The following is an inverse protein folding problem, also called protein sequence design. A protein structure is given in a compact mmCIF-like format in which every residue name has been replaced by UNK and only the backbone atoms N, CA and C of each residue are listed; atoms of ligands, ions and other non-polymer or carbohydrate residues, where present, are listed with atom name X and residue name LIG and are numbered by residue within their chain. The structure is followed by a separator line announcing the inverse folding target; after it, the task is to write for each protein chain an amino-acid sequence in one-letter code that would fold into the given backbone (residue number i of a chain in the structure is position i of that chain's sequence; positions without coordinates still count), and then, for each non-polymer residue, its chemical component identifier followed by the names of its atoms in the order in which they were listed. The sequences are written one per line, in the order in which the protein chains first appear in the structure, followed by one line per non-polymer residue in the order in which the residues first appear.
data_IF_059094429940
#
_entry.id   IF_059094429940
#
_cell.length_a   1.000
_cell.length_b   1.000
_cell.length_c   1.000
_cell.angle_alpha   90.00
_cell.angle_beta   90.00
_cell.angle_gamma   90.00
#
_symmetry.space_group_name_H-M   'P 1'
#
loop_
_entity.id
_entity.type
_entity.pdbx_description
1 polymer ?
#
# COMPACT_ATOMS: atom_id res chain seq x y z
N UNK A 1 1.88 -3.79 -16.18
CA UNK A 1 1.48 -2.86 -14.84
C UNK A 1 2.10 -2.01 -14.66
N UNK A 2 1.24 -0.92 -14.47
CA UNK A 2 2.23 0.05 -14.13
C UNK A 2 1.53 0.78 -12.63
N UNK A 3 1.73 0.84 -11.78
CA UNK A 3 1.49 0.94 -10.15
C UNK A 3 2.89 2.00 -9.77
N UNK A 4 2.15 3.17 -10.07
CA UNK A 4 2.88 4.11 -10.02
C UNK A 4 2.65 5.18 -8.84
N UNK A 5 2.85 4.73 -7.65
CA UNK A 5 2.87 5.84 -6.31
C UNK A 5 4.01 6.76 -6.12
N UNK A 6 2.90 7.72 -6.41
CA UNK A 6 3.49 9.11 -6.23
C UNK A 6 3.05 9.52 -5.31
N UNK A 7 4.05 10.21 -3.93
CA UNK A 7 4.19 10.78 -2.91
C UNK A 7 3.54 12.13 -3.65
N UNK A 8 2.51 12.61 -2.94
CA UNK A 8 2.02 13.84 -3.54
C UNK A 8 2.42 14.84 -3.22
N UNK A 9 3.40 15.63 -4.97
CA UNK A 9 4.35 16.06 -4.38
C UNK A 9 3.44 17.35 -5.49
N UNK A 10 3.44 18.29 -4.02
CA UNK A 10 2.90 19.49 -4.39
C UNK A 10 2.50 20.70 -2.75
N UNK A 11 2.36 21.74 -2.72
CA UNK A 11 2.30 22.74 -1.43
C UNK A 11 1.39 22.42 -0.61
N UNK A 12 0.52 21.34 -0.65
CA UNK A 12 -0.44 20.78 0.41
C UNK A 12 -0.35 19.29 0.19
N UNK A 13 0.09 18.44 0.94
CA UNK A 13 0.05 17.68 2.45
C UNK A 13 1.11 17.50 2.92
N UNK A 14 2.12 16.92 2.44
CA UNK A 14 3.44 16.00 3.01
C UNK A 14 4.62 16.64 2.96
N UNK A 15 4.84 16.80 1.37
CA UNK A 15 6.29 17.47 1.20
C UNK A 15 7.07 16.12 0.82
N UNK A 16 6.96 15.30 0.95
CA UNK A 16 7.39 14.08 0.39
C UNK A 16 8.15 13.52 -0.50
N UNK A 17 9.30 12.80 -1.05
CA UNK A 17 9.95 12.34 -2.07
C UNK A 17 9.36 11.53 -2.74
N UNK A 18 9.49 11.35 -4.15
CA UNK A 18 9.22 10.31 -4.60
C UNK A 18 9.57 8.83 -4.58
N UNK A 19 8.74 8.12 -4.32
CA UNK A 19 8.77 6.53 -4.36
C UNK A 19 9.53 6.07 -5.58
N UNK A 20 10.91 5.38 -5.39
CA UNK A 20 11.19 4.55 -6.90
C UNK A 20 11.10 3.18 -6.64
N UNK A 21 10.59 2.79 -8.36
CA UNK A 21 10.39 1.15 -8.68
C UNK A 21 11.64 0.61 -8.19
N UNK A 22 11.27 -0.31 -7.17
CA UNK A 22 12.20 -1.53 -7.06
C UNK A 22 12.19 -2.88 -7.97
N UNK A 23 12.45 -3.65 -8.15
CA UNK A 23 12.70 -4.98 -8.96
C UNK A 23 12.44 -5.93 -8.13
N UNK A 24 13.29 -6.19 -6.99
CA UNK A 24 13.59 -6.85 -6.06
C UNK A 24 11.85 -6.81 -4.88
N UNK A 25 11.52 -5.88 -4.51
CA UNK A 25 10.46 -5.46 -4.32
C UNK A 25 9.13 -6.00 -5.05
N UNK A 26 9.50 -5.79 -6.63
CA UNK A 26 8.36 -5.88 -7.03
C UNK A 26 8.62 -7.70 -7.41
N UNK A 27 9.73 -7.97 -7.80
CA UNK A 27 9.76 -9.54 -7.04
C UNK A 27 8.84 -10.36 -6.05
N UNK A 28 8.84 -10.23 -4.50
CA UNK A 28 8.72 -10.00 -3.90
C UNK A 28 7.16 -10.30 -3.97
N UNK A 29 6.68 -8.82 -4.12
CA UNK A 29 5.01 -8.72 -4.00
C UNK A 29 4.89 -9.79 -4.95
N UNK A 30 5.32 -9.97 -5.84
CA UNK A 30 4.43 -10.78 -7.06
C UNK A 30 4.48 -12.37 -6.87
N UNK A 31 5.77 -13.14 -5.84
CA UNK A 31 5.92 -13.95 -5.18
C UNK A 31 4.69 -14.24 -4.59
N UNK A 32 4.71 -13.32 -3.49
CA UNK A 32 3.38 -13.15 -2.43
C UNK A 32 1.75 -13.55 -3.07
N UNK A 33 1.84 -12.14 -3.89
CA UNK A 33 0.61 -12.21 -4.44
C UNK A 33 -0.09 -13.51 -5.62
N UNK A 34 0.85 -14.30 -5.74
CA UNK A 34 0.43 -15.34 -6.82
C UNK A 34 0.47 -17.01 -5.34
N UNK A 35 0.71 -16.74 -4.21
CA UNK A 35 -0.23 -17.34 -2.81
C UNK A 35 -1.41 -17.43 -2.65
N UNK A 36 -2.15 -16.06 -3.08
CA UNK A 36 -3.21 -15.58 -3.30
C UNK A 36 -4.06 -16.49 -3.39
N UNK A 37 -3.93 -16.56 -5.36
CA UNK A 37 -4.57 -16.65 -6.29
C UNK A 37 -5.76 -17.65 -5.62
N UNK A 38 -5.52 -18.76 -5.09
CA UNK A 38 -6.29 -19.76 -4.74
C UNK A 38 -7.61 -19.40 -3.92
N UNK A 39 -7.64 -17.92 -3.08
CA UNK A 39 -8.20 -17.81 -1.88
C UNK A 39 -8.73 -16.51 -1.86
N UNK A 40 -8.31 -15.78 -2.68
CA UNK A 40 -7.53 -14.07 -2.86
C UNK A 40 -7.79 -13.22 -0.93
N UNK A 41 -7.70 -14.05 -0.07
CA UNK A 41 -7.98 -13.30 1.33
C UNK A 41 -7.04 -12.21 1.29
N UNK A 42 -7.29 -10.87 1.75
CA UNK A 42 -6.32 -10.17 2.41
C UNK A 42 -5.72 -10.20 3.70
N UNK A 43 -4.83 -11.44 3.17
CA UNK A 43 -3.58 -11.89 4.57
C UNK A 43 -2.19 -10.99 4.40
N UNK A 44 -1.85 -10.35 5.36
CA UNK A 44 -0.54 -10.08 5.06
C UNK A 44 0.67 -11.02 4.73
N UNK A 45 1.53 -10.78 4.36
CA UNK A 45 2.63 -11.63 4.22
C UNK A 45 3.71 -12.09 5.21
N UNK A 46 3.54 -11.21 6.03
CA UNK A 46 4.43 -11.45 7.72
C UNK A 46 6.33 -10.94 6.90
N UNK A 47 6.33 -10.30 5.85
CA UNK A 47 7.50 -10.39 5.07
C UNK A 47 8.77 -8.76 6.28
N UNK A 48 9.96 -8.74 5.54
CA UNK A 48 10.54 -7.68 5.83
C UNK A 48 10.50 -6.37 5.30
N UNK A 49 9.36 -5.95 4.32
CA UNK A 49 8.89 -4.95 3.94
C UNK A 49 7.26 -4.31 4.39
N UNK A 50 7.26 -3.25 4.09
CA UNK A 50 5.82 -2.25 4.29
C UNK A 50 4.92 -3.22 3.37
N UNK A 51 3.58 -3.33 3.50
CA UNK A 51 2.92 -3.64 2.93
C UNK A 51 1.45 -3.49 2.86
N UNK A 52 0.96 -2.94 1.85
CA UNK A 52 -1.07 -2.57 1.40
C UNK A 52 -1.04 -3.62 0.45
N UNK A 53 -2.82 -4.18 0.60
CA UNK A 53 -3.38 -5.24 0.27
C UNK A 53 -4.46 -4.38 -0.15
N UNK A 54 -5.07 -4.65 -1.31
CA UNK A 54 -6.51 -4.73 -1.75
C UNK A 54 -6.90 -5.95 -2.50
N UNK A 55 -8.24 -5.52 -2.58
CA UNK A 55 -9.45 -6.41 -2.52
C UNK A 55 -10.26 -6.49 -4.17
N UNK A 56 -10.58 -6.62 -4.90
CA UNK A 56 -12.02 -6.43 -5.78
C UNK A 56 -12.59 -7.58 -6.60
N UNK A 57 -13.79 -7.03 -7.06
CA UNK A 57 -14.61 -8.40 -6.75
C UNK A 57 -14.48 -8.59 -8.67
N UNK A 58 -13.83 -8.31 -8.85
CA UNK A 58 -13.62 -8.42 -10.54
C UNK A 58 -12.17 -7.67 -11.10
N UNK A 59 -12.03 -6.95 -12.02
CA UNK A 59 -10.87 -6.04 -12.31
C UNK A 59 -10.78 -5.00 -11.38
N UNK A 60 -10.00 -4.99 -10.43
CA UNK A 60 -9.02 -3.97 -9.92
C UNK A 60 -8.12 -3.14 -10.61
N UNK A 61 -8.38 -1.93 -11.11
CA UNK A 61 -6.70 -1.34 -11.42
C UNK A 61 -5.88 -1.33 -10.18
N UNK A 62 -4.34 -1.22 -10.17
CA UNK A 62 -3.28 -0.68 -9.11
C UNK A 62 -3.47 0.61 -9.35
N UNK A 63 -4.11 2.02 -9.67
CA UNK A 63 -4.51 3.16 -9.47
C UNK A 63 -5.88 2.98 -8.51
N UNK A 64 -6.90 2.58 -8.95
CA UNK A 64 -7.77 2.21 -8.22
C UNK A 64 -7.39 1.46 -6.42
N UNK A 65 -6.75 0.86 -6.66
CA UNK A 65 -6.21 0.18 -5.32
C UNK A 65 -5.31 1.33 -4.36
N UNK A 66 -4.55 2.22 -5.43
CA UNK A 66 -3.78 3.98 -4.59
C UNK A 66 -4.55 3.81 -4.36
N UNK A 67 -5.71 4.56 -4.85
CA UNK A 67 -6.74 5.32 -4.49
C UNK A 67 -7.62 5.02 -3.15
N UNK A 68 -8.07 3.65 -2.94
CA UNK A 68 -8.55 3.25 -1.67
C UNK A 68 -7.75 3.36 -1.12
N UNK A 69 -6.22 3.05 -0.98
CA UNK A 69 -5.24 3.68 0.83
C UNK A 69 -5.20 5.12 0.97
N UNK A 70 -4.91 5.76 -0.40
CA UNK A 70 -5.17 7.38 0.03
C UNK A 70 -6.41 7.24 0.20
N UNK A 71 -7.63 7.52 -0.10
CA UNK A 71 -8.75 7.64 0.37
C UNK A 71 -8.80 7.55 2.17
N UNK A 72 -8.30 7.13 2.51
CA UNK A 72 -8.31 7.00 4.33
C UNK A 72 -7.69 8.35 5.07
N UNK A 73 -7.12 9.04 4.18
CA UNK A 73 -6.30 10.53 4.48
C UNK A 73 -7.51 10.98 5.40
N UNK A 74 -8.61 11.28 5.19
CA UNK A 74 -9.65 12.28 6.17
C UNK A 74 -10.19 11.46 7.62
N UNK A 75 -9.81 9.95 7.13
CA UNK A 75 -9.85 9.12 8.52
C UNK A 75 -8.30 9.15 9.65
N UNK A 76 -7.04 10.07 9.09
CA UNK A 76 -5.63 10.27 10.40
C UNK A 76 -5.82 11.51 10.45
N UNK A 77 -5.40 11.27 11.96
CA UNK A 77 -5.33 12.86 12.63
C UNK A 77 -3.56 12.59 12.87
N UNK A 78 -3.26 13.44 12.59
CA UNK A 78 -1.74 14.08 12.81
C UNK A 78 -1.44 14.48 13.80
N UNK A 79 -2.08 15.05 14.62
CA UNK A 79 -2.03 15.66 15.92
C UNK A 79 -1.82 14.42 17.50
N UNK A 80 -2.72 13.84 17.06
CA UNK A 80 -3.08 11.98 17.73
C UNK A 80 -2.16 11.40 16.91
N UNK A 81 -1.87 11.55 16.22
CA UNK A 81 -0.77 10.14 15.78
C UNK A 81 -2.37 8.99 15.43
N UNK A 82 -3.20 9.03 15.34
CA UNK A 82 -4.12 8.09 15.14
C UNK A 82 -4.98 7.90 14.06
N UNK A 83 -6.13 6.50 14.08
CA UNK A 83 -7.31 6.83 13.39
C UNK A 83 -8.40 7.11 13.66
N UNK A 84 -9.50 7.82 13.04
CA UNK A 84 -10.61 8.09 13.67
C UNK A 84 -11.29 7.06 14.36
N UNK A 85 -11.96 7.12 15.50
CA UNK A 85 -12.71 5.70 16.36
C UNK A 85 -13.42 4.80 14.79
N UNK A 86 -13.21 3.47 14.72
CA UNK A 86 -13.91 2.31 13.78
C UNK A 86 -13.61 2.58 12.61
N UNK A 87 -12.38 3.54 12.01
CA UNK A 87 -12.10 3.65 11.00
C UNK A 87 -10.12 3.00 10.57
N UNK A 88 -9.80 2.51 9.56
CA UNK A 88 -9.04 2.41 9.06
C UNK A 88 -8.17 3.58 8.27
N UNK A 89 -6.90 3.61 8.59
CA UNK A 89 -5.57 4.55 7.85
C UNK A 89 -4.54 4.46 8.15
N UNK A 90 -4.25 3.21 7.97
CA UNK A 90 -2.89 2.45 7.89
C UNK A 90 -1.97 1.99 6.68
N UNK A 91 -3.49 1.79 5.73
CA UNK A 91 -2.74 1.76 4.32
C UNK A 91 -2.51 3.59 3.86
N UNK A 92 -3.32 4.15 4.48
CA UNK A 92 -3.09 6.37 4.08
C UNK A 92 -1.32 6.19 4.50
N UNK A 93 -1.06 5.75 5.77
CA UNK A 93 0.16 6.26 6.79
C UNK A 93 1.01 5.58 5.99
N UNK A 94 1.41 3.84 5.77
CA UNK A 94 2.28 3.34 4.38
C UNK A 94 2.16 3.90 3.08
N UNK A 95 0.94 4.74 2.56
CA UNK A 95 1.56 5.41 1.46
C UNK A 95 2.04 6.76 1.42
N UNK A 96 2.27 7.53 2.38
CA UNK A 96 3.04 8.61 2.85
C UNK A 96 3.89 8.18 4.16
N UNK A 97 4.73 7.31 3.92
CA UNK A 97 5.57 6.95 5.23
C UNK A 97 6.93 7.28 4.37
N UNK A 98 7.40 8.53 5.40
CA UNK A 98 8.93 9.31 4.71
C UNK A 98 9.88 8.43 4.59
N UNK A 99 10.28 7.53 5.35
CA UNK A 99 11.49 6.31 5.57
C UNK A 99 10.77 5.60 4.22
N UNK A 100 10.33 5.17 3.66
CA UNK A 100 10.27 4.64 2.45
C UNK A 100 10.66 5.14 1.43
N UNK A 101 11.08 4.48 0.56
CA UNK A 101 12.02 5.16 -0.52
C UNK A 101 11.76 4.14 -1.91
N UNK A 102 11.45 2.83 -1.61
CA UNK A 102 11.48 2.08 -3.03
C UNK A 102 10.20 1.14 -2.43
N UNK A 103 9.18 0.77 -4.06
CA UNK A 103 8.05 0.49 -3.97
C UNK A 103 8.32 -1.04 -4.97
N UNK A 104 7.48 -1.89 -4.63
CA UNK A 104 7.17 -2.66 -5.56
C UNK A 104 5.82 -3.44 -5.60
N UNK A 105 5.27 -3.51 -6.33
CA UNK A 105 3.93 -3.92 -6.40
C UNK A 105 3.43 -5.13 -7.58
N UNK A 106 2.47 -6.13 -7.09
CA UNK A 106 1.65 -6.72 -8.16
C UNK A 106 0.43 -6.93 -7.85
N UNK A 107 0.02 -7.19 -8.96
CA UNK A 107 -1.64 -8.07 -9.47
C UNK A 107 -1.69 -9.36 -9.96
N UNK A 108 -2.78 -10.19 -9.15
CA UNK A 108 -3.01 -11.44 -9.71
C UNK A 108 -4.76 -11.11 -9.73
N UNK A 109 -5.49 -12.35 -11.04
CA UNK A 109 -6.67 -12.73 -10.76
C UNK A 109 -6.67 -14.19 -10.34
N UNK A 110 -7.61 -13.92 -8.85
CA UNK A 110 -8.23 -14.75 -8.08
C UNK A 110 -8.74 -16.38 -9.14
N UNK A 111 -8.81 -17.22 -8.72
CA UNK A 111 -9.58 -18.66 -9.52
C UNK A 111 -10.61 -18.05 -9.93
N UNK A 112 -11.69 -17.37 -8.67
CA UNK A 112 -13.20 -17.21 -9.03
C UNK A 112 -12.91 -15.28 -9.68
N UNK A 113 -12.37 -15.01 -10.43
CA UNK A 113 -12.43 -14.03 -10.91
C UNK A 113 -12.18 -12.58 -10.64
N UNK A 114 -11.82 -12.52 -9.10
CA UNK A 114 -11.37 -11.61 -8.30
C UNK A 114 -9.93 -11.40 -8.62
N UNK A 115 -9.73 -9.56 -7.73
CA UNK A 115 -8.11 -9.14 -8.20
C UNK A 115 -7.42 -9.33 -6.69
N UNK A 116 -6.70 -9.36 -6.03
CA UNK A 116 -6.02 -9.28 -5.50
C UNK A 116 -4.39 -8.29 -6.14
N UNK A 117 -4.36 -7.30 -5.10
CA UNK A 117 -2.71 -6.32 -5.56
C UNK A 117 -2.12 -6.48 -3.88
N UNK A 118 -1.47 -6.70 -4.04
CA UNK A 118 -0.07 -6.07 -3.15
C UNK A 118 1.05 -5.17 -3.36
N UNK A 119 1.25 -4.28 -2.75
CA UNK A 119 2.38 -3.36 -2.42
C UNK A 119 3.25 -3.03 -1.44
N UNK A 120 4.60 -3.81 -1.83
CA UNK A 120 5.68 -3.58 -0.64
C UNK A 120 6.17 -2.20 -1.07
N UNK A 121 6.85 -2.04 0.36
CA UNK A 121 7.53 -0.77 0.26
C UNK A 121 8.96 -1.17 1.50
N UNK A 122 10.11 -0.39 1.30
CA UNK A 122 11.27 -0.64 1.46
C UNK A 122 11.78 0.58 1.56
N UNK A 123 12.40 1.01 3.17
CA UNK A 123 12.24 0.31 4.35
C UNK A 123 10.79 -0.02 4.63
N UNK A 124 10.27 -0.57 5.62
CA UNK A 124 8.97 -0.93 6.11
C UNK A 124 8.60 0.36 6.79
N UNK A 125 6.81 0.25 6.72
CA UNK A 125 6.59 1.72 7.71
C UNK A 125 5.91 1.35 8.92
N UNK A 126 4.51 2.19 9.24
CA UNK A 126 3.61 2.02 10.26
C UNK A 126 4.42 1.61 11.44
N UNK A 127 5.40 2.45 11.84
CA UNK A 127 5.82 1.81 13.30
C UNK A 127 5.34 2.17 14.25
N UNK A 128 4.84 1.76 15.30
CA UNK A 128 3.99 2.18 16.69
C UNK A 128 5.38 3.25 17.35
N UNK A 129 4.34 4.49 17.21
CA UNK A 129 4.85 5.54 18.02
C UNK A 129 5.11 6.67 17.29
N UNK A 130 5.52 6.27 15.75
CA UNK A 130 6.48 7.02 14.85
C UNK A 130 5.41 7.92 13.79
N UNK A 131 5.51 9.02 13.62
CA UNK A 131 4.56 9.56 12.59
C UNK A 131 5.18 9.04 11.04
N UNK A 132 3.95 9.32 10.20
CA UNK A 132 4.63 9.03 8.65
C UNK A 132 5.19 9.97 8.41
N UNK A 133 5.35 11.19 8.41
CA UNK A 133 5.51 12.68 8.06
C UNK A 133 6.07 13.94 8.87
#
# INVERSE_FOLDING_TARGET
MEIRIRHLSGSSDVGLGPLTWDDKVAAYAQNYANQRIGDCNLVHSDGPYGENLAWGSGDLSGIDAVKMWVDEKPYYDYNSNSCAPGQMCGHYTQVVWRDSVRLGCAKVTCSNGETFIGCNYDPPGNYIGQRPY
#
